data_IF_979293495363
#
_entry.id   IF_979293495363
#
_cell.length_a   1.000
_cell.length_b   1.000
_cell.length_c   1.000
_cell.angle_alpha   90.00
_cell.angle_beta   90.00
_cell.angle_gamma   90.00
#
_symmetry.space_group_name_H-M   'P 1'
#
loop_
_entity.id
_entity.type
_entity.pdbx_description
1 polymer ?
#
# COMPACT_ATOMS: atom_id res chain seq x y z
N UNK A 1 38.98 25.49 -27.52
CA UNK A 1 38.13 25.27 -26.93
C UNK A 1 36.98 24.67 -27.14
N UNK A 2 36.24 24.29 -28.20
CA UNK A 2 34.73 24.37 -28.33
C UNK A 2 33.92 24.51 -27.00
N UNK A 3 33.40 25.27 -26.35
CA UNK A 3 32.32 25.44 -25.68
C UNK A 3 31.37 24.35 -25.51
N UNK A 4 31.10 23.28 -24.74
CA UNK A 4 30.27 21.85 -24.73
C UNK A 4 28.84 22.80 -24.54
N UNK A 5 27.22 22.63 -25.16
CA UNK A 5 26.17 22.86 -25.02
C UNK A 5 25.53 22.71 -23.63
N UNK A 6 25.34 23.63 -22.82
CA UNK A 6 24.40 23.47 -21.70
C UNK A 6 23.04 23.12 -22.20
N UNK A 7 23.12 21.53 -21.65
CA UNK A 7 21.73 21.03 -21.55
C UNK A 7 20.95 21.63 -20.65
N UNK A 8 19.75 22.74 -21.40
CA UNK A 8 18.63 22.89 -20.56
C UNK A 8 17.75 21.91 -20.36
N UNK A 9 18.22 21.55 -18.66
CA UNK A 9 16.92 20.66 -18.28
C UNK A 9 15.44 21.22 -18.20
N UNK A 10 14.67 20.77 -19.33
CA UNK A 10 13.36 21.26 -19.47
C UNK A 10 12.61 21.19 -17.79
N UNK A 11 11.59 22.56 -17.92
CA UNK A 11 11.14 22.46 -16.53
C UNK A 11 10.38 21.03 -16.08
N UNK A 12 10.73 20.42 -14.90
CA UNK A 12 9.95 19.28 -14.40
C UNK A 12 8.71 19.64 -13.90
N UNK A 13 7.56 18.94 -14.81
CA UNK A 13 6.09 18.94 -14.11
C UNK A 13 6.15 18.57 -12.94
N UNK A 14 5.10 19.58 -12.13
CA UNK A 14 5.12 19.97 -10.86
C UNK A 14 3.82 19.01 -10.29
N UNK A 15 3.13 18.40 -11.07
CA UNK A 15 2.18 16.90 -10.87
C UNK A 15 2.36 15.94 -11.84
N UNK A 16 1.89 14.68 -10.88
CA UNK A 16 1.80 13.89 -11.80
C UNK A 16 -0.12 12.93 -11.26
N UNK A 17 -0.35 12.26 -12.34
CA UNK A 17 -2.09 11.84 -11.89
C UNK A 17 -1.13 10.72 -13.01
N UNK A 18 -2.07 9.61 -11.74
CA UNK A 18 -1.90 7.97 -12.08
C UNK A 18 -3.00 7.50 -11.34
N UNK A 19 -3.62 6.25 -12.31
CA UNK A 19 -4.28 5.46 -11.97
C UNK A 19 -4.38 5.05 -10.38
N UNK A 20 -4.97 5.14 -9.80
CA UNK A 20 -4.57 4.55 -7.92
C UNK A 20 -3.62 3.02 -8.47
N UNK A 21 -2.67 3.04 -7.56
CA UNK A 21 -1.58 1.97 -7.79
C UNK A 21 -1.86 0.92 -6.65
N UNK A 22 -1.18 -0.13 -6.68
CA UNK A 22 -1.45 -1.06 -5.58
C UNK A 22 -0.15 -1.49 -4.77
N UNK A 23 0.06 -1.99 -4.05
CA UNK A 23 1.43 -2.01 -3.18
C UNK A 23 1.07 -3.70 -2.76
N UNK A 24 2.40 -3.83 -3.29
CA UNK A 24 2.89 -5.74 -3.93
C UNK A 24 3.55 -6.09 -3.22
N UNK A 25 3.95 -5.31 -1.71
CA UNK A 25 4.44 -5.87 -0.34
C UNK A 25 4.29 -4.82 0.72
N UNK A 26 3.15 -5.61 1.60
CA UNK A 26 2.90 -4.65 2.26
C UNK A 26 3.09 -5.97 4.48
N UNK A 27 3.27 -5.22 5.12
CA UNK A 27 2.97 -5.90 6.29
C UNK A 27 2.36 -4.96 7.39
N UNK A 28 0.73 -5.40 7.60
CA UNK A 28 -0.33 -4.62 8.29
C UNK A 28 -0.15 -4.94 9.76
N UNK A 29 0.66 -6.47 10.08
CA UNK A 29 0.40 -6.65 11.35
C UNK A 29 -1.15 -6.87 11.64
N UNK A 30 -1.34 -6.91 13.13
CA UNK A 30 -2.50 -7.16 13.59
C UNK A 30 -2.81 -6.76 14.66
N UNK A 31 -4.43 -6.73 15.82
CA UNK A 31 -4.66 -5.92 16.09
C UNK A 31 -4.85 -4.50 16.56
N UNK A 32 -4.64 -3.66 17.53
CA UNK A 32 -4.26 -2.57 17.49
C UNK A 32 -2.82 -1.62 16.67
N UNK A 33 -2.02 -2.40 16.12
CA UNK A 33 -1.03 -2.39 15.07
C UNK A 33 -1.64 -2.37 13.49
N UNK A 34 -2.93 -3.17 13.22
CA UNK A 34 -3.41 -3.48 12.07
C UNK A 34 -4.17 -1.97 12.20
N UNK A 35 -4.86 -1.77 13.12
CA UNK A 35 -5.96 -0.95 13.47
C UNK A 35 -5.38 0.38 13.08
N UNK A 36 -3.95 1.08 13.60
CA UNK A 36 -3.31 2.38 13.54
C UNK A 36 -2.62 2.72 12.16
N UNK A 37 -2.40 0.98 11.36
CA UNK A 37 -1.29 1.34 10.35
C UNK A 37 -2.31 1.50 8.84
N UNK A 38 -3.53 0.54 8.84
CA UNK A 38 -4.33 0.19 7.16
C UNK A 38 -4.80 1.22 6.61
N UNK A 39 -5.33 2.16 7.23
CA UNK A 39 -5.90 3.42 6.95
C UNK A 39 -5.11 4.06 6.11
N UNK A 40 -3.50 4.42 6.25
CA UNK A 40 -2.10 5.18 5.55
C UNK A 40 -2.14 3.83 4.30
N UNK A 41 -2.13 2.70 4.00
CA UNK A 41 -2.02 2.01 2.72
C UNK A 41 -3.06 2.14 2.10
N UNK A 42 -4.90 2.20 2.50
CA UNK A 42 -5.85 2.17 2.11
C UNK A 42 -6.01 3.70 1.04
N UNK A 43 -5.17 4.47 2.23
CA UNK A 43 -5.52 6.36 1.24
C UNK A 43 -4.67 6.39 -0.26
N UNK A 44 -3.71 5.22 -0.27
CA UNK A 44 -2.57 5.23 -1.54
C UNK A 44 -3.20 4.25 -2.25
N UNK A 45 -3.15 3.15 -1.79
CA UNK A 45 -3.16 2.07 -3.09
C UNK A 45 -4.95 1.73 -3.20
N UNK A 46 -5.28 0.97 -4.21
CA UNK A 46 -6.38 0.26 -4.92
C UNK A 46 -6.63 -1.08 -3.82
N UNK A 47 -5.20 -1.65 -4.08
CA UNK A 47 -4.92 -3.24 -3.88
C UNK A 47 -3.77 -3.13 -3.01
N UNK A 48 -3.66 -4.41 -1.89
CA UNK A 48 -2.24 -5.06 -2.01
C UNK A 48 -1.75 -6.28 -1.81
N UNK A 49 -0.95 -7.02 -1.65
CA UNK A 49 -0.35 -8.34 -1.43
C UNK A 49 0.21 -8.22 0.19
N UNK A 50 -1.01 -8.31 1.16
CA UNK A 50 -0.46 -8.54 2.98
C UNK A 50 0.26 -9.25 2.83
N UNK A 51 1.74 -9.40 3.61
CA UNK A 51 2.50 -10.44 4.01
C UNK A 51 1.74 -11.01 4.86
N UNK A 52 2.22 -12.43 5.08
CA UNK A 52 1.50 -13.51 5.84
C UNK A 52 2.56 -13.81 7.63
N UNK A 53 3.70 -13.13 7.99
CA UNK A 53 4.23 -13.16 8.69
C UNK A 53 4.35 -12.76 10.35
N UNK A 54 2.65 -12.92 9.94
CA UNK A 54 2.12 -12.54 12.04
C UNK A 54 2.80 -13.73 12.59
N UNK A 55 2.63 -13.73 13.99
CA UNK A 55 3.15 -14.56 15.04
C UNK A 55 1.94 -15.04 15.91
N UNK A 56 1.35 -16.68 15.79
CA UNK A 56 1.66 -17.13 14.34
C UNK A 56 1.82 -16.73 12.99
N UNK A 57 2.68 -17.50 11.76
CA UNK A 57 2.61 -16.94 10.98
C UNK A 57 0.69 -17.44 9.88
N UNK A 58 0.54 -17.17 9.08
CA UNK A 58 -0.68 -17.21 8.36
C UNK A 58 -0.22 -18.38 7.36
N UNK A 59 -0.52 -19.97 7.58
CA UNK A 59 -0.25 -20.85 7.10
C UNK A 59 -1.37 -21.94 6.04
N UNK A 60 -2.58 -21.43 6.46
CA UNK A 60 -3.43 -22.17 6.06
C UNK A 60 -4.89 -20.58 5.44
N UNK A 61 -5.09 -21.59 4.97
CA UNK A 61 -6.52 -20.94 3.72
C UNK A 61 -7.76 -20.25 4.95
N UNK A 62 -7.63 -21.30 6.01
CA UNK A 62 -9.22 -20.17 6.36
C UNK A 62 -8.48 -19.22 7.33
N UNK A 63 -6.75 -18.84 8.22
CA UNK A 63 -6.31 -18.35 8.06
C UNK A 63 -6.13 -17.28 7.69
N UNK A 64 -5.73 -17.42 6.46
CA UNK A 64 -5.64 -15.98 5.29
C UNK A 64 -7.21 -14.99 5.07
N UNK A 65 -8.56 -16.08 5.37
CA UNK A 65 -9.55 -15.69 4.97
C UNK A 65 -10.00 -14.97 6.59
N UNK A 66 -9.38 -15.15 7.36
CA UNK A 66 -10.12 -14.39 8.66
C UNK A 66 -9.22 -13.32 9.13
N UNK A 67 -7.63 -13.26 8.38
CA UNK A 67 -6.94 -12.60 8.48
C UNK A 67 -7.63 -11.26 7.89
N UNK A 68 -7.75 -11.33 6.17
CA UNK A 68 -8.58 -10.16 5.62
C UNK A 68 -10.14 -9.85 6.10
N UNK A 69 -10.70 -10.35 6.87
CA UNK A 69 -11.80 -10.03 7.63
C UNK A 69 -11.48 -9.28 8.66
N UNK A 70 -10.44 -9.50 9.45
CA UNK A 70 -9.82 -8.65 10.55
C UNK A 70 -9.50 -6.91 9.86
N UNK A 71 -8.82 -7.17 8.76
CA UNK A 71 -7.84 -6.53 7.72
C UNK A 71 -9.74 -5.07 7.48
N UNK A 72 -10.69 -5.92 6.82
CA UNK A 72 -12.01 -5.34 6.30
C UNK A 72 -12.24 -4.46 7.32
N UNK A 73 -12.87 -5.26 8.35
CA UNK A 73 -13.27 -4.60 9.57
C UNK A 73 -12.24 -3.38 10.64
N UNK A 74 -11.06 -3.29 10.08
CA UNK A 74 -10.34 -1.87 10.12
C UNK A 74 -10.13 -0.99 9.64
N UNK A 75 -10.88 -1.04 8.46
CA UNK A 75 -10.81 -0.17 7.39
C UNK A 75 -11.34 1.25 7.80
N UNK A 76 -10.96 2.30 7.57
CA UNK A 76 -12.30 3.44 7.41
C UNK A 76 -13.43 3.52 6.81
N UNK A 77 -14.70 3.94 7.20
CA UNK A 77 -15.56 3.73 7.16
C UNK A 77 -15.70 4.62 5.28
N UNK A 78 -16.22 4.13 4.56
CA UNK A 78 -16.72 4.15 3.14
C UNK A 78 -14.96 3.55 2.15
N UNK A 79 -14.00 3.37 2.70
CA UNK A 79 -12.66 2.46 1.89
C UNK A 79 -12.90 1.54 0.82
N UNK A 80 -12.44 1.88 -0.23
CA UNK A 80 -12.32 1.40 -1.52
C UNK A 80 -11.36 0.15 -1.57
N UNK A 81 -10.21 0.40 -0.80
CA UNK A 81 -9.58 -0.56 -0.75
C UNK A 81 -9.59 -2.03 -0.58
N UNK A 82 -9.32 -2.55 -1.28
CA UNK A 82 -9.23 -4.35 -1.43
C UNK A 82 -7.81 -5.32 -0.73
N UNK A 83 -8.07 -5.37 0.41
CA UNK A 83 -6.90 -6.17 0.95
C UNK A 83 -6.52 -7.72 0.31
#
# INVERSE_FOLDING_TARGET
>A
MPTSPTTELGQAPTRIVLRAPDDWHVHLRDGAMLEGVVGYTARQFARAIVMPNLSPPVTTVAAAQAYRERIIAALPTGSNFTP
#
